data_IF_695622721453
#
_entry.id   IF_695622721453
#
_cell.length_a   1.000
_cell.length_b   1.000
_cell.length_c   1.000
_cell.angle_alpha   90.00
_cell.angle_beta   90.00
_cell.angle_gamma   90.00
#
_symmetry.space_group_name_H-M   'P 1'
#
loop_
_entity.id
_entity.type
_entity.pdbx_description
1 polymer ?
#
# COMPACT_ATOMS: atom_id res chain seq x y z
N UNK A 1 3.65 -14.27 3.29
CA UNK A 1 3.40 -15.18 4.34
C UNK A 1 2.90 -14.30 5.66
N UNK A 2 1.64 -15.07 6.12
CA UNK A 2 0.86 -14.41 7.28
C UNK A 2 1.10 -15.85 8.41
N UNK A 3 1.53 -16.62 8.50
CA UNK A 3 1.39 -17.51 9.15
C UNK A 3 2.76 -18.40 9.76
N UNK A 4 3.31 -18.91 10.38
CA UNK A 4 4.78 -20.05 10.96
C UNK A 4 4.19 -20.72 9.90
N UNK A 5 5.53 -21.67 9.84
CA UNK A 5 5.11 -23.34 8.70
C UNK A 5 4.93 -23.84 9.56
N UNK A 6 4.84 -24.10 10.91
CA UNK A 6 4.69 -24.87 12.32
C UNK A 6 3.78 -23.59 13.28
N UNK A 7 2.62 -24.01 13.77
CA UNK A 7 1.97 -23.75 14.78
C UNK A 7 1.24 -24.12 16.02
N UNK A 8 1.57 -24.48 17.32
CA UNK A 8 1.43 -25.70 18.21
C UNK A 8 1.12 -27.11 17.55
N UNK A 9 2.23 -27.57 16.89
CA UNK A 9 2.66 -28.48 16.75
C UNK A 9 2.17 -29.03 15.18
N UNK A 10 1.43 -28.43 14.87
CA UNK A 10 0.53 -28.36 13.56
C UNK A 10 1.25 -27.72 12.12
N UNK A 11 1.47 -28.36 11.13
CA UNK A 11 2.34 -28.00 10.11
C UNK A 11 0.88 -26.77 9.00
N UNK A 12 1.27 -25.62 9.24
CA UNK A 12 0.26 -24.69 8.39
C UNK A 12 0.39 -24.69 7.03
N UNK A 13 1.63 -24.33 6.82
CA UNK A 13 2.39 -24.44 5.60
C UNK A 13 3.64 -24.81 5.30
N UNK A 14 4.24 -25.50 3.95
CA UNK A 14 5.63 -26.22 4.02
C UNK A 14 6.32 -24.56 3.90
N UNK A 15 7.84 -25.11 4.13
CA UNK A 15 9.00 -24.11 3.62
C UNK A 15 9.40 -23.97 2.40
N UNK A 16 8.73 -23.75 1.27
CA UNK A 16 9.30 -23.37 0.19
C UNK A 16 9.96 -22.02 -0.36
N UNK A 17 10.89 -21.73 0.50
CA UNK A 17 12.21 -20.95 0.10
C UNK A 17 13.37 -21.22 0.47
N UNK A 18 14.33 -21.03 -0.15
CA UNK A 18 15.26 -21.61 0.40
C UNK A 18 15.99 -21.30 1.77
N UNK A 19 16.68 -22.37 2.51
CA UNK A 19 17.32 -22.42 3.77
C UNK A 19 18.50 -22.14 3.66
N UNK A 20 19.13 -20.84 3.56
CA UNK A 20 20.37 -19.83 4.65
C UNK A 20 19.79 -18.82 4.71
N UNK A 21 20.39 -17.89 5.90
CA UNK A 21 20.95 -17.76 6.85
C UNK A 21 20.37 -16.28 7.57
N UNK A 22 20.71 -17.27 9.09
CA UNK A 22 19.84 -17.08 10.24
C UNK A 22 19.07 -15.88 10.89
N UNK A 23 18.41 -16.19 11.44
CA UNK A 23 17.15 -15.94 12.69
C UNK A 23 16.25 -14.28 12.17
N UNK A 24 15.80 -14.35 12.79
CA UNK A 24 13.95 -13.47 12.53
C UNK A 24 13.75 -12.00 12.76
N UNK A 25 13.21 -11.01 12.74
CA UNK A 25 12.07 -10.32 12.91
C UNK A 25 11.47 -9.38 12.26
N UNK A 26 11.40 -9.63 10.98
CA UNK A 26 10.10 -8.92 10.04
C UNK A 26 11.02 -9.44 8.94
N UNK A 27 11.22 -10.78 8.38
CA UNK A 27 11.73 -11.29 6.99
C UNK A 27 11.02 -10.22 6.01
N UNK A 28 11.74 -9.99 4.95
CA UNK A 28 11.86 -9.12 3.86
C UNK A 28 13.27 -9.92 3.19
N UNK A 29 13.38 -11.07 2.71
CA UNK A 29 14.15 -11.98 2.20
C UNK A 29 13.87 -11.67 0.31
N UNK A 30 14.76 -11.25 -0.14
CA UNK A 30 15.08 -10.65 -1.69
C UNK A 30 15.59 -11.92 -2.18
N UNK A 31 14.97 -12.84 -2.83
CA UNK A 31 15.97 -13.95 -3.39
C UNK A 31 15.73 -13.97 -5.20
N UNK A 32 16.29 -14.33 -5.50
CA UNK A 32 16.59 -14.30 -7.17
C UNK A 32 15.92 -15.82 -7.87
N UNK A 33 14.71 -15.74 -8.26
CA UNK A 33 14.27 -16.85 -8.42
C UNK A 33 14.45 -16.75 -10.16
N UNK A 34 14.75 -18.16 -10.50
CA UNK A 34 14.64 -18.32 -12.43
C UNK A 34 13.57 -19.10 -12.67
N UNK A 35 12.82 -18.27 -13.23
CA UNK A 35 11.75 -19.13 -14.13
C UNK A 35 12.20 -20.44 -14.69
N UNK A 36 12.01 -22.06 -14.28
CA UNK A 36 12.14 -22.82 -14.79
C UNK A 36 11.53 -23.22 -16.31
N UNK A 37 10.63 -22.63 -16.49
CA UNK A 37 10.32 -22.76 -18.05
C UNK A 37 10.88 -21.47 -18.89
N UNK A 38 11.80 -20.82 -18.84
CA UNK A 38 11.48 -19.16 -19.45
C UNK A 38 12.96 -19.62 -19.34
N UNK A 39 14.14 -19.65 -18.62
CA UNK A 39 15.13 -19.29 -17.88
C UNK A 39 15.49 -17.61 -17.66
N UNK A 40 13.95 -17.09 -17.03
CA UNK A 40 13.99 -15.38 -16.99
C UNK A 40 14.63 -15.80 -15.51
N UNK A 41 15.65 -14.73 -15.13
CA UNK A 41 15.63 -14.23 -13.42
C UNK A 41 14.25 -13.23 -13.02
N UNK A 42 13.70 -13.40 -11.78
CA UNK A 42 12.89 -12.55 -11.33
C UNK A 42 13.77 -12.43 -9.76
N UNK A 43 13.33 -11.05 -9.53
CA UNK A 43 13.95 -10.73 -8.27
C UNK A 43 12.49 -10.82 -7.45
N UNK A 44 11.94 -11.54 -6.28
CA UNK A 44 11.34 -11.94 -5.51
C UNK A 44 11.10 -11.54 -4.28
N UNK A 45 10.45 -10.69 -3.38
CA UNK A 45 10.23 -10.07 -2.31
C UNK A 45 9.71 -11.41 -1.55
N UNK A 46 9.94 -11.56 -0.35
CA UNK A 46 8.88 -12.34 0.46
C UNK A 46 8.81 -11.53 1.66
N UNK A 47 7.54 -11.31 2.18
CA UNK A 47 7.31 -11.10 3.15
C UNK A 47 6.99 -11.85 3.81
N UNK A 48 7.25 -12.11 5.49
CA UNK A 48 6.79 -12.95 6.72
C UNK A 48 6.44 -12.18 7.98
N UNK A 49 5.40 -12.08 8.54
CA UNK A 49 4.49 -11.37 9.61
C UNK A 49 4.13 -12.69 10.24
N UNK A 50 5.44 -12.57 11.25
CA UNK A 50 5.28 -13.71 11.88
C UNK A 50 4.83 -13.40 13.58
N UNK A 51 4.44 -12.11 13.65
CA UNK A 51 3.41 -11.70 14.80
C UNK A 51 2.16 -12.39 15.18
N UNK A 52 1.72 -12.76 14.62
CA UNK A 52 0.09 -13.31 14.06
C UNK A 52 0.36 -14.53 14.86
N UNK A 53 -0.88 -14.48 16.16
CA UNK A 53 -0.84 -15.96 17.05
C UNK A 53 -1.61 -17.06 15.77
N UNK A 54 -1.13 -18.57 16.81
CA UNK A 54 -1.89 -19.20 16.11
C UNK A 54 -3.68 -19.06 16.15
N UNK A 55 -3.89 -18.56 17.32
CA UNK A 55 -5.54 -18.36 17.48
C UNK A 55 -5.46 -16.99 17.79
N UNK A 56 -6.79 -16.29 17.02
CA UNK A 56 -7.03 -14.98 17.41
C UNK A 56 -6.11 -14.16 16.62
N UNK A 57 -6.26 -12.71 17.00
CA UNK A 57 -5.45 -11.82 16.33
C UNK A 57 -4.42 -10.42 16.87
N UNK A 58 -3.59 -9.90 16.08
CA UNK A 58 -2.30 -9.55 16.68
C UNK A 58 -2.84 -8.61 17.71
N UNK A 59 -1.98 -8.80 18.98
CA UNK A 59 -2.52 -8.17 20.24
C UNK A 59 -2.33 -6.24 19.48
N UNK A 60 -1.61 -5.79 18.80
CA UNK A 60 -1.16 -4.31 18.75
C UNK A 60 -2.06 -4.36 16.99
N UNK A 61 -2.51 -3.17 16.75
CA UNK A 61 -3.12 -2.78 15.34
C UNK A 61 -2.03 -1.96 15.25
N UNK A 62 -1.09 -1.28 15.75
CA UNK A 62 -0.14 -0.51 15.28
C UNK A 62 1.05 -1.27 14.74
N UNK A 63 1.40 -2.44 15.31
CA UNK A 63 2.19 -3.55 15.18
C UNK A 63 1.86 -4.16 13.44
N UNK A 64 1.11 -3.84 13.42
CA UNK A 64 0.50 -4.97 12.18
C UNK A 64 0.11 -3.78 10.87
N UNK A 65 -0.14 -2.50 11.30
CA UNK A 65 -0.48 -1.36 10.54
C UNK A 65 1.12 -1.17 9.93
N UNK A 66 2.35 -0.75 10.75
CA UNK A 66 3.75 -0.68 10.61
C UNK A 66 4.46 -1.71 9.78
N UNK A 67 3.53 -3.25 9.55
CA UNK A 67 3.78 -4.23 8.54
C UNK A 67 3.49 -4.11 7.20
N UNK A 68 1.53 -3.53 7.54
CA UNK A 68 1.55 -3.06 5.87
C UNK A 68 2.09 -2.39 5.27
N UNK A 69 2.70 -0.82 6.17
CA UNK A 69 2.80 0.36 5.89
C UNK A 69 4.39 0.65 5.31
N UNK A 70 4.97 -1.08 5.81
CA UNK A 70 6.33 -1.25 5.05
C UNK A 70 5.81 -1.98 3.52
N UNK A 71 4.81 -2.95 3.48
CA UNK A 71 4.45 -3.30 1.77
C UNK A 71 4.27 -2.18 0.95
N UNK A 72 3.57 -1.39 1.65
CA UNK A 72 2.98 -0.40 0.74
C UNK A 72 4.15 0.63 0.38
N UNK A 73 5.21 1.10 0.76
CA UNK A 73 6.21 1.88 0.78
C UNK A 73 7.01 0.82 -0.30
N UNK A 74 6.86 -0.25 -0.13
CA UNK A 74 8.62 -1.39 -0.85
C UNK A 74 7.74 -1.31 -2.23
N UNK A 75 6.50 -1.16 -2.06
CA UNK A 75 5.65 -1.76 -3.55
C UNK A 75 5.57 -2.58 -3.64
N UNK A 76 5.07 -3.27 -3.05
CA UNK A 76 4.92 -5.07 -2.58
C UNK A 76 3.48 -5.20 -3.07
N UNK A 77 2.86 -4.19 -2.46
CA UNK A 77 1.07 -4.89 -2.91
C UNK A 77 0.06 -3.49 -3.66
N UNK A 78 1.40 -2.36 -4.10
CA UNK A 78 0.72 -1.53 -4.83
C UNK A 78 0.79 -1.46 -6.69
N UNK A 79 1.38 -2.31 -6.95
CA UNK A 79 2.15 -2.20 -8.27
C UNK A 79 0.74 -3.31 -9.34
N UNK A 80 0.05 -2.78 -10.15
CA UNK A 80 -1.13 -3.19 -10.71
C UNK A 80 -0.23 -4.61 -11.81
N UNK A 81 0.88 -4.05 -12.21
CA UNK A 81 1.53 -5.18 -13.15
C UNK A 81 1.77 -6.46 -12.18
N UNK A 82 2.16 -5.99 -10.54
CA UNK A 82 2.45 -7.24 -10.01
C UNK A 82 2.24 -7.45 -8.94
N UNK A 83 1.12 -8.19 -9.25
CA UNK A 83 0.27 -8.52 -8.15
C UNK A 83 0.69 -9.57 -7.20
N UNK A 84 0.30 -9.14 -5.80
CA UNK A 84 0.97 -9.90 -4.35
C UNK A 84 0.57 -11.20 -4.81
N UNK A 85 1.25 -12.31 -4.07
CA UNK A 85 0.73 -13.25 -3.43
C UNK A 85 0.85 -13.67 -1.95
N UNK A 86 -0.32 -13.29 -1.35
CA UNK A 86 -0.91 -13.32 -0.04
C UNK A 86 -1.29 -14.69 0.56
N UNK A 87 -0.95 -15.36 1.62
CA UNK A 87 -1.48 -16.30 2.07
C UNK A 87 -1.22 -16.24 3.15
N UNK A 88 -1.85 -17.67 4.29
CA UNK A 88 -1.78 -17.83 5.48
C UNK A 88 -1.79 -19.50 5.43
N UNK A 89 -2.10 -20.11 5.97
CA UNK A 89 -2.86 -21.59 6.32
C UNK A 89 -3.71 -22.03 4.96
N UNK A 90 -5.05 -21.50 5.00
CA UNK A 90 -6.15 -22.18 4.26
C UNK A 90 -6.28 -20.69 2.95
N UNK A 91 -5.95 -19.80 3.37
CA UNK A 91 -5.49 -18.50 2.67
C UNK A 91 -7.11 -17.78 2.43
N UNK A 92 -7.84 -18.11 3.95
CA UNK A 92 -9.18 -16.78 3.79
C UNK A 92 -8.61 -15.76 5.35
N UNK A 93 -8.50 -16.53 6.31
CA UNK A 93 -8.65 -16.01 7.55
C UNK A 93 -7.93 -14.58 7.81
N UNK A 94 -6.67 -14.84 8.54
CA UNK A 94 -5.49 -14.11 8.30
C UNK A 94 -4.82 -13.08 6.57
N UNK A 95 -5.55 -13.77 5.35
CA UNK A 95 -5.06 -13.27 4.37
C UNK A 95 -6.15 -12.58 3.84
N UNK A 96 -7.64 -12.61 4.24
CA UNK A 96 -8.56 -12.06 4.21
C UNK A 96 -8.78 -10.74 5.08
N UNK A 97 -8.19 -10.36 6.29
CA UNK A 97 -7.83 -9.32 7.11
C UNK A 97 -6.84 -8.37 6.36
N UNK A 98 -5.92 -8.89 5.74
CA UNK A 98 -5.12 -8.42 5.20
C UNK A 98 -5.39 -7.07 4.19
N UNK A 99 -6.12 -8.48 3.48
CA UNK A 99 -6.50 -7.81 2.16
C UNK A 99 -7.47 -6.63 1.91
N UNK A 100 -8.36 -7.09 3.38
CA UNK A 100 -9.37 -6.31 3.53
C UNK A 100 -8.98 -4.91 3.95
N UNK A 101 -8.34 -4.64 5.55
CA UNK A 101 -7.37 -3.46 5.93
C UNK A 101 -6.42 -3.07 4.91
N UNK A 102 -6.22 -3.36 3.81
CA UNK A 102 -5.52 -2.81 2.49
C UNK A 102 -6.37 -2.34 2.08
N UNK A 103 -7.48 -2.67 1.23
CA UNK A 103 -8.39 -2.21 0.41
C UNK A 103 -9.37 -1.20 0.60
N UNK A 104 -9.63 -1.66 2.08
CA UNK A 104 -10.05 -0.26 2.84
C UNK A 104 -9.74 0.97 3.08
N UNK A 105 -7.99 0.63 3.23
CA UNK A 105 -7.31 1.78 3.24
C UNK A 105 -7.10 2.40 2.30
N UNK A 106 -7.13 1.97 0.99
CA UNK A 106 -7.15 2.38 -0.66
C UNK A 106 -8.10 3.52 -0.82
N UNK A 107 -9.19 3.21 -0.07
CA UNK A 107 -10.51 3.56 -0.79
C UNK A 107 -10.43 4.78 0.10
N UNK A 108 -9.85 4.88 1.55
CA UNK A 108 -10.04 6.04 2.45
C UNK A 108 -9.17 7.32 1.65
N UNK A 109 -7.70 6.73 1.32
CA UNK A 109 -7.17 7.50 0.91
C UNK A 109 -7.22 8.36 -0.90
N UNK A 110 -8.31 7.60 -1.18
CA UNK A 110 -8.61 7.95 -2.71
C UNK A 110 -10.28 8.65 -2.55
N UNK A 111 -10.46 8.41 -1.26
CA UNK A 111 -11.97 9.16 -1.42
C UNK A 111 -12.21 10.55 -1.23
N UNK A 112 -13.32 11.22 -1.70
CA UNK A 112 -13.63 12.71 -1.86
C UNK A 112 -15.21 12.54 -0.55
N UNK A 113 -14.57 14.37 -0.23
CA UNK A 113 -15.67 14.79 0.59
C UNK A 113 -17.01 14.13 0.50
N UNK A 114 -17.71 13.91 -1.02
CA UNK A 114 -19.06 13.63 -1.48
C UNK A 114 -19.30 12.46 -1.12
N UNK A 115 -18.20 11.56 -1.34
CA UNK A 115 -18.08 9.87 -1.22
C UNK A 115 -19.09 9.41 -0.16
N UNK A 116 -19.99 8.15 0.05
CA UNK A 116 -20.59 8.04 0.85
C UNK A 116 -19.25 7.15 2.07
N UNK A 117 -20.14 6.95 3.54
CA UNK A 117 -19.13 6.61 4.37
C UNK A 117 -18.73 5.01 3.94
N UNK A 118 -17.47 5.00 4.45
CA UNK A 118 -17.04 3.31 4.10
C UNK A 118 -17.64 2.19 4.45
N UNK A 119 -18.27 1.44 3.76
CA UNK A 119 -18.74 0.27 4.62
C UNK A 119 -18.32 -1.03 4.16
N UNK A 120 -17.55 -1.09 5.00
CA UNK A 120 -16.19 -2.36 5.38
C UNK A 120 -16.46 -4.08 5.09
N UNK A 121 -17.91 -3.94 5.35
CA UNK A 121 -18.59 -5.15 5.04
C UNK A 121 -19.36 -5.27 3.52
N UNK A 122 -19.57 -4.28 2.92
CA UNK A 122 -19.81 -4.12 1.91
C UNK A 122 -18.24 -4.48 1.12
N UNK A 123 -17.46 -4.02 1.40
CA UNK A 123 -15.95 -4.61 0.60
C UNK A 123 -15.56 -6.08 1.01
N UNK A 124 -16.18 -6.47 1.78
CA UNK A 124 -16.05 -8.03 2.51
C UNK A 124 -16.83 -8.75 1.84
N UNK A 125 -18.23 -8.33 1.58
CA UNK A 125 -18.84 -8.93 0.84
C UNK A 125 -18.51 -9.20 -0.50
N UNK A 126 -17.95 -8.10 -1.43
CA UNK A 126 -17.52 -8.18 -2.50
C UNK A 126 -16.07 -8.79 -2.54
N UNK A 127 -15.02 -8.95 -1.81
CA UNK A 127 -14.11 -9.75 -1.78
C UNK A 127 -14.36 -10.80 -1.99
N UNK A 128 -15.53 -11.39 -0.98
CA UNK A 128 -16.08 -12.87 -0.63
C UNK A 128 -16.12 -13.72 -2.00
N UNK A 129 -16.88 -12.63 -3.21
CA UNK A 129 -17.08 -13.20 -4.94
C UNK A 129 -16.02 -14.01 -5.22
N UNK A 130 -14.49 -13.24 -5.01
CA UNK A 130 -13.54 -13.87 -5.46
C UNK A 130 -13.12 -15.31 -4.87
N UNK A 131 -12.86 -14.79 -3.59
CA UNK A 131 -12.14 -15.98 -2.88
C UNK A 131 -13.22 -16.40 -1.28
N UNK A 132 -14.56 -17.39 -1.86
CA UNK A 132 -15.07 -17.76 -0.72
C UNK A 132 -14.64 -18.25 0.56
N UNK A 133 -15.12 -17.36 1.96
CA UNK A 133 -14.87 -17.67 3.17
C UNK A 133 -13.83 -16.72 3.98
N UNK A 134 -13.39 -15.61 2.60
CA UNK A 134 -12.86 -15.01 3.38
C UNK A 134 -13.10 -14.27 5.45
N UNK A 135 -12.43 -14.28 5.74
CA UNK A 135 -12.62 -13.87 7.35
C UNK A 135 -13.99 -13.98 7.92
N UNK A 136 -13.78 -15.56 7.99
CA UNK A 136 -14.90 -16.44 9.26
C UNK A 136 -15.15 -15.93 10.53
N UNK A 137 -13.66 -15.97 11.13
CA UNK A 137 -13.64 -15.82 12.42
C UNK A 137 -14.02 -13.95 13.05
N UNK A 138 -15.30 -13.84 14.00
CA UNK A 138 -15.50 -12.13 14.34
C UNK A 138 -14.52 -11.48 14.27
N UNK A 139 -13.67 -12.22 15.35
CA UNK A 139 -12.54 -11.71 16.20
C UNK A 139 -11.44 -10.78 14.56
N UNK A 140 -11.15 -11.92 13.67
CA UNK A 140 -10.56 -11.17 12.74
C UNK A 140 -11.23 -10.07 11.92
N UNK A 141 -12.87 -9.76 12.28
CA UNK A 141 -13.47 -8.91 11.67
C UNK A 141 -13.44 -7.72 12.40
N UNK A 142 -13.12 -7.75 13.60
CA UNK A 142 -13.38 -6.80 14.89
C UNK A 142 -12.32 -6.02 14.55
N UNK A 143 -10.93 -7.03 14.35
CA UNK A 143 -9.79 -6.47 14.48
C UNK A 143 -9.59 -6.03 12.90
N UNK A 144 -10.03 -6.26 12.09
CA UNK A 144 -10.43 -5.01 10.73
C UNK A 144 -10.51 -3.62 11.08
N UNK A 145 -11.94 -3.54 11.60
CA UNK A 145 -12.63 -2.07 12.03
C UNK A 145 -11.10 -1.50 13.54
N UNK A 146 -10.80 -2.15 14.37
CA UNK A 146 -9.75 -1.95 14.98
C UNK A 146 -8.49 -1.17 13.95
N UNK A 147 -7.60 -1.77 13.17
CA UNK A 147 -7.01 -1.72 12.97
C UNK A 147 -7.16 -0.15 11.63
N UNK A 148 -8.43 -0.42 11.25
CA UNK A 148 -8.57 1.12 10.45
C UNK A 148 -9.28 2.18 11.21
N UNK A 149 -9.37 2.22 12.54
CA UNK A 149 -9.72 3.26 13.49
C UNK A 149 -8.32 3.83 14.21
N UNK A 150 -7.54 2.84 14.11
CA UNK A 150 -5.95 3.38 14.38
C UNK A 150 -5.49 3.80 13.40
N UNK A 151 -5.13 3.26 12.02
CA UNK A 151 -5.16 3.80 10.84
C UNK A 151 -5.05 5.66 10.81
N UNK A 152 -6.50 5.60 10.97
CA UNK A 152 -7.15 6.94 10.62
C UNK A 152 -6.75 8.29 11.74
N UNK A 153 -6.37 7.58 13.12
CA UNK A 153 -5.41 8.34 14.27
C UNK A 153 -4.26 8.67 14.21
N UNK A 154 -3.92 7.76 13.22
CA UNK A 154 -2.33 7.77 13.06
C UNK A 154 -1.92 8.47 11.91
N UNK A 155 -2.91 8.82 11.06
CA UNK A 155 -2.55 10.00 10.00
C UNK A 155 -3.37 11.05 10.71
N UNK A 156 -4.19 11.12 10.98
CA UNK A 156 -4.34 12.85 12.10
C UNK A 156 -3.17 12.91 13.04
N UNK A 157 -2.27 12.26 13.69
CA UNK A 157 -1.54 12.48 14.24
C UNK A 157 -0.35 13.03 13.52
N UNK A 158 0.02 12.46 12.49
CA UNK A 158 1.04 12.95 11.50
C UNK A 158 0.70 13.98 10.97
N UNK A 159 -0.74 14.46 10.22
CA UNK A 159 -1.24 15.83 10.28
C UNK A 159 -0.91 16.87 11.33
N UNK A 160 -1.26 16.79 12.28
CA UNK A 160 -1.09 17.35 13.70
C UNK A 160 0.69 17.64 14.00
N UNK A 161 1.67 16.75 13.57
CA UNK A 161 2.69 16.70 14.09
C UNK A 161 3.50 17.85 13.23
N UNK A 162 2.81 17.80 11.73
CA UNK A 162 3.59 18.78 10.62
C UNK A 162 2.45 20.09 11.52
N UNK A 163 1.69 20.51 11.84
CA UNK A 163 0.89 21.52 12.28
C UNK A 163 1.41 22.01 13.78
N UNK A 164 2.02 21.13 14.32
CA UNK A 164 3.02 21.51 15.91
C UNK A 164 4.24 22.19 15.91
N UNK A 165 4.79 22.16 14.47
CA UNK A 165 5.99 22.74 14.23
C UNK A 165 5.95 24.37 14.22
N UNK A 166 6.01 25.16 15.31
CA UNK A 166 5.44 26.54 15.24
C UNK A 166 6.82 26.53 17.01
N UNK A 167 8.05 27.42 16.32
CA UNK A 167 9.04 27.23 17.42
C UNK A 167 8.70 27.17 18.50
N UNK A 168 8.65 26.73 19.25
CA UNK A 168 8.35 26.15 20.81
C UNK A 168 10.35 26.48 21.21
N UNK A 169 10.28 27.60 21.89
CA UNK A 169 11.39 27.87 22.91
C UNK A 169 11.57 27.27 23.97
N UNK A 170 12.79 26.26 24.00
CA UNK A 170 12.69 25.69 25.55
C UNK A 170 14.27 25.86 25.52
N UNK A 171 14.78 26.66 26.08
CA UNK A 171 16.15 26.62 26.78
C UNK A 171 16.03 25.76 27.91
N UNK A 172 17.70 24.57 28.05
CA UNK A 172 18.09 23.76 28.74
C UNK A 172 18.40 22.52 28.40
N UNK A 173 18.99 22.00 28.26
CA UNK A 173 20.46 21.34 29.08
C UNK A 173 20.11 19.54 28.95
N UNK A 174 20.24 18.73 28.52
CA UNK A 174 21.24 17.87 29.11
C UNK A 174 22.67 17.22 28.15
N UNK A 175 23.77 17.24 27.89
CA UNK A 175 24.76 16.79 26.99
C UNK A 175 24.72 15.24 26.41
N UNK A 176 24.39 15.15 25.21
CA UNK A 176 25.52 13.83 24.81
C UNK A 176 26.30 14.60 23.27
N UNK A 177 27.64 14.13 23.55
CA UNK A 177 28.25 14.58 22.48
C UNK A 177 27.69 15.05 21.19
N UNK A 178 27.82 16.29 21.12
CA UNK A 178 27.04 16.94 20.35
C UNK A 178 27.44 16.63 18.90
N UNK A 179 29.15 16.50 18.81
CA UNK A 179 29.49 16.86 17.27
C UNK A 179 28.86 15.65 16.35
N UNK A 180 29.32 14.18 16.44
CA UNK A 180 28.54 12.90 15.92
C UNK A 180 27.51 13.44 15.74
N UNK A 181 26.13 13.47 16.49
CA UNK A 181 24.83 13.58 16.69
C UNK A 181 24.56 14.88 15.79
N UNK A 182 24.86 15.88 16.02
CA UNK A 182 24.63 17.03 15.20
C UNK A 182 24.76 16.44 13.85
N UNK A 183 25.84 16.27 13.18
CA UNK A 183 26.64 15.53 11.59
C UNK A 183 25.64 14.69 11.58
N UNK A 184 24.99 13.36 12.06
CA UNK A 184 24.15 12.50 11.65
C UNK A 184 23.18 13.20 11.41
N UNK A 185 22.23 14.27 12.17
CA UNK A 185 21.06 14.62 12.20
C UNK A 185 20.97 15.42 11.15
N UNK A 186 21.83 16.54 10.95
CA UNK A 186 22.30 17.42 9.48
C UNK A 186 22.36 16.10 8.24
N UNK A 187 22.62 15.73 8.47
CA UNK A 187 22.72 14.32 7.64
C UNK A 187 21.42 13.70 6.58
N UNK A 188 20.65 13.77 8.08
CA UNK A 188 19.40 13.00 7.59
C UNK A 188 18.35 13.96 7.59
N UNK A 189 18.06 14.87 7.63
CA UNK A 189 17.64 15.92 7.45
C UNK A 189 17.63 16.65 6.04
N UNK A 190 19.04 16.79 5.92
CA UNK A 190 19.73 17.02 4.36
C UNK A 190 19.18 15.77 3.17
N UNK A 191 19.09 14.37 3.53
CA UNK A 191 18.42 13.41 3.00
C UNK A 191 17.07 13.81 2.53
N UNK A 192 16.40 14.03 3.23
CA UNK A 192 14.96 14.10 3.75
C UNK A 192 14.38 15.10 2.94
N UNK A 193 15.13 16.50 3.38
CA UNK A 193 14.78 17.93 2.05
C UNK A 193 14.98 17.59 0.66
N UNK A 194 15.78 16.30 0.66
CA UNK A 194 16.31 16.04 -0.98
C UNK A 194 15.30 14.88 -1.72
N UNK A 195 14.80 14.42 -0.51
CA UNK A 195 13.86 13.35 -0.69
C UNK A 195 12.60 14.13 -0.94
N UNK A 196 12.09 14.89 -0.19
CA UNK A 196 11.50 15.72 -0.51
C UNK A 196 10.58 16.66 -1.97
N UNK A 197 11.70 17.09 -2.41
CA UNK A 197 11.79 17.94 -3.20
C UNK A 197 11.84 17.10 -4.35
N UNK A 198 12.13 15.56 -4.32
CA UNK A 198 12.10 14.73 -5.32
C UNK A 198 10.58 14.45 -5.43
N UNK A 199 10.16 13.80 -4.47
CA UNK A 199 8.61 13.67 -4.84
C UNK A 199 7.89 14.78 -5.41
N UNK A 200 7.63 16.37 -4.74
CA UNK A 200 7.51 17.27 -5.37
C UNK A 200 7.80 17.58 -6.88
N UNK A 201 8.78 17.09 -7.10
CA UNK A 201 9.26 17.07 -8.64
C UNK A 201 8.71 15.88 -9.48
N UNK A 202 8.39 14.61 -9.15
CA UNK A 202 8.13 13.72 -9.13
C UNK A 202 6.51 14.25 -9.69
N UNK A 203 5.56 14.62 -8.63
CA UNK A 203 4.58 14.71 -8.35
C UNK A 203 3.46 16.07 -9.50
N UNK A 204 4.91 17.17 -9.29
CA UNK A 204 4.93 17.81 -10.70
C UNK A 204 4.94 17.83 -11.86
N UNK A 205 5.71 16.76 -12.66
CA UNK A 205 5.55 16.15 -13.83
C UNK A 205 4.91 15.17 -14.02
N UNK A 206 4.17 14.57 -13.57
CA UNK A 206 2.85 13.84 -13.53
C UNK A 206 1.72 14.44 -13.58
N UNK A 207 1.54 15.55 -12.86
CA UNK A 207 0.43 16.33 -13.06
C UNK A 207 0.47 17.20 -14.76
N UNK A 208 1.88 17.22 -14.79
CA UNK A 208 2.18 18.13 -16.12
C UNK A 208 1.67 17.11 -17.31
N UNK A 209 2.28 15.79 -17.19
CA UNK A 209 1.67 14.84 -18.38
C UNK A 209 0.34 14.98 -18.62
N UNK A 210 0.05 14.54 -17.16
CA UNK A 210 -1.81 14.37 -17.32
C UNK A 210 -2.47 15.75 -17.80
N UNK A 211 -2.03 17.32 -17.46
CA UNK A 211 -2.48 17.91 -18.51
C UNK A 211 -2.06 18.17 -20.08
N UNK A 212 -1.16 17.68 -20.34
CA UNK A 212 -0.68 17.28 -21.57
C UNK A 212 -1.55 16.08 -22.54
N UNK A 213 -1.85 15.26 -22.02
CA UNK A 213 -3.02 14.62 -22.22
C UNK A 213 -4.34 14.70 -22.35
N UNK A 214 -4.77 15.54 -21.47
CA UNK A 214 -6.45 16.32 -21.38
C UNK A 214 -6.11 17.37 -22.71
N UNK A 215 -4.91 17.97 -22.80
CA UNK A 215 -5.26 18.78 -23.94
C UNK A 215 -5.14 17.98 -25.10
N UNK A 216 -4.42 16.73 -25.60
CA UNK A 216 -4.56 15.92 -26.89
C UNK A 216 -5.75 15.28 -26.97
N UNK A 217 -6.36 14.99 -26.09
CA UNK A 217 -7.28 14.70 -25.90
C UNK A 217 -8.35 15.33 -26.44
N UNK A 218 -8.75 16.72 -25.54
CA UNK A 218 -9.70 17.85 -26.23
C UNK A 218 -9.06 18.29 -27.56
N UNK A 219 -7.93 18.27 -28.14
CA UNK A 219 -7.72 18.01 -29.50
C UNK A 219 -7.43 17.47 -30.39
N UNK A 220 -8.37 16.56 -30.27
CA UNK A 220 -8.71 15.13 -30.49
C UNK A 220 -10.24 14.98 -30.75
N UNK A 221 -10.86 15.56 -29.83
CA UNK A 221 -12.22 15.66 -30.04
C UNK A 221 -12.66 16.86 -30.90
N UNK A 222 -11.92 17.55 -31.42
CA UNK A 222 -12.31 18.76 -31.74
C UNK A 222 -11.86 18.84 -33.44
N UNK A 223 -10.88 17.82 -33.41
CA UNK A 223 -10.61 17.48 -35.21
C UNK A 223 -11.79 16.16 -35.37
N UNK A 224 -12.39 15.37 -34.47
CA UNK A 224 -13.54 14.46 -34.48
C UNK A 224 -14.64 14.80 -34.86
N UNK A 225 -15.24 15.91 -34.11
CA UNK A 225 -16.19 16.98 -34.55
C UNK A 225 -16.15 17.81 -35.72
N UNK A 226 -15.47 18.27 -35.77
CA UNK A 226 -15.02 18.94 -37.61
C UNK A 226 -15.30 17.77 -38.46
N UNK A 227 -14.89 16.51 -38.18
CA UNK A 227 -15.09 15.63 -39.51
C UNK A 227 -16.27 15.48 -39.51
N UNK A 228 -16.85 14.90 -38.27
CA UNK A 228 -18.52 14.04 -37.97
C UNK A 228 -19.72 15.39 -39.12
N UNK A 229 -19.03 16.92 -38.33
CA UNK A 229 -19.98 18.12 -39.06
C UNK A 229 -19.78 18.22 -40.64
N UNK A 230 -18.39 17.76 -41.32
CA UNK A 230 -18.49 18.45 -42.53
C UNK A 230 -19.07 16.60 -43.24
N UNK A 231 -18.97 15.37 -42.67
CA UNK A 231 -19.75 14.19 -43.37
C UNK A 231 -21.15 14.60 -42.97
N UNK A 232 -21.59 15.17 -42.05
CA UNK A 232 -22.82 15.41 -42.00
C UNK A 232 -23.68 16.32 -43.03
N UNK A 233 -22.71 17.25 -43.60
CA UNK A 233 -23.44 18.58 -44.52
C UNK A 233 -22.94 18.14 -46.10
N UNK A 234 -22.03 16.87 -46.02
CA UNK A 234 -21.40 15.99 -47.38
C UNK A 234 -23.45 15.37 -47.15
N UNK A 235 -23.33 14.47 -46.40
CA UNK A 235 -25.01 13.45 -46.66
C UNK A 235 -25.60 14.32 -46.66
N UNK A 236 -26.06 15.57 -46.47
CA UNK A 236 -27.31 16.31 -46.21
C UNK A 236 -27.31 16.94 -47.92
N UNK A 237 -26.39 17.08 -48.10
CA UNK A 237 -26.28 18.03 -49.70
C UNK A 237 -26.00 16.81 -50.97
N UNK A 238 -25.93 15.53 -50.81
CA UNK A 238 -25.88 14.38 -51.44
C UNK A 238 -27.52 13.69 -51.13
N UNK A 239 -28.00 14.25 -50.31
CA UNK A 239 -29.54 13.51 -50.22
C UNK A 239 -30.66 14.56 -50.66
N UNK A 240 -30.22 14.68 -51.86
CA UNK A 240 -31.79 15.88 -52.56
C UNK A 240 -31.11 15.67 -53.56
#
# INVERSE_FOLDING_TARGET
>A
MLNKCRERNTQKCEEYWPKKRSQPKIFDDVDIQADLRSGEERIVRHFNYVAWPDFGVPESPEHFLRFLGKLRRCKAITQPETPPIVHCSAGVGRTGTLCLIDVCLEILENRKTEDPPLNVLQVLHNMRRYRPGLIQAYEQLAFSFTALSAAEKCQALDEEEEVVKTPVNIENDQEVDGNLTNSIRAKRQQRWIDTKRKIDEMKKNQENHNIKRRRRYVASLTIGGVVIAVAAIVFAVFSK
#
